data_IF_674032411450
#
_entry.id   IF_674032411450
#
_cell.length_a   1.000
_cell.length_b   1.000
_cell.length_c   1.000
_cell.angle_alpha   90.00
_cell.angle_beta   90.00
_cell.angle_gamma   90.00
#
_symmetry.space_group_name_H-M   'P 1'
#
loop_
_entity.id
_entity.type
_entity.pdbx_description
1 polymer ?
#
# COMPACT_ATOMS: atom_id res chain seq x y z
N UNK A 1 -40.12 31.95 -13.52
CA UNK A 1 -38.70 31.40 -13.87
C UNK A 1 -38.50 31.72 -15.43
N UNK A 2 -37.46 32.58 -15.32
CA UNK A 2 -36.81 32.86 -16.86
C UNK A 2 -36.19 31.73 -17.34
N UNK A 3 -36.29 31.76 -18.60
CA UNK A 3 -35.89 30.66 -19.48
C UNK A 3 -34.18 31.19 -19.29
N UNK A 4 -33.47 32.45 -18.89
CA UNK A 4 -32.31 32.67 -18.69
C UNK A 4 -31.89 32.03 -17.27
N UNK A 5 -32.92 31.94 -16.58
CA UNK A 5 -32.58 31.04 -14.77
C UNK A 5 -32.79 29.66 -15.10
N UNK A 6 -33.10 28.68 -15.59
CA UNK A 6 -33.57 27.63 -16.15
C UNK A 6 -32.08 27.40 -16.68
N UNK A 7 -31.25 28.26 -17.80
CA UNK A 7 -30.23 28.38 -18.59
C UNK A 7 -29.27 28.16 -17.57
N UNK A 8 -29.31 28.57 -16.93
CA UNK A 8 -27.99 29.31 -16.15
C UNK A 8 -28.16 28.09 -14.64
N UNK A 9 -29.40 27.32 -14.40
CA UNK A 9 -29.42 26.57 -13.65
C UNK A 9 -28.35 25.08 -14.20
N UNK A 10 -29.11 24.88 -15.06
CA UNK A 10 -28.72 23.46 -15.80
C UNK A 10 -27.02 23.93 -16.23
N UNK A 11 -26.86 24.91 -16.51
CA UNK A 11 -24.78 25.24 -16.45
C UNK A 11 -24.62 24.75 -15.09
N UNK A 12 -25.22 25.35 -13.78
CA UNK A 12 -24.19 24.96 -13.08
C UNK A 12 -24.42 23.49 -12.71
N UNK A 13 -25.15 22.80 -12.75
CA UNK A 13 -25.82 21.10 -12.69
C UNK A 13 -24.59 20.82 -13.16
N UNK A 14 -24.65 21.11 -14.46
CA UNK A 14 -23.36 20.31 -15.69
C UNK A 14 -21.79 20.95 -15.23
N UNK A 15 -21.50 21.92 -14.35
CA UNK A 15 -20.63 22.64 -13.68
C UNK A 15 -20.10 21.05 -12.47
N UNK A 16 -21.26 21.53 -11.88
CA UNK A 16 -20.60 20.49 -10.45
C UNK A 16 -20.63 19.19 -10.95
N UNK A 17 -21.45 18.37 -12.02
CA UNK A 17 -20.89 16.86 -12.56
C UNK A 17 -19.75 16.99 -12.95
N UNK A 18 -18.89 18.20 -13.42
CA UNK A 18 -17.58 18.25 -14.79
C UNK A 18 -16.96 18.19 -13.26
N UNK A 19 -16.77 18.87 -12.78
CA UNK A 19 -16.14 18.85 -11.73
C UNK A 19 -15.85 18.15 -10.80
N UNK A 20 -16.93 17.00 -10.36
CA UNK A 20 -17.17 15.79 -9.49
C UNK A 20 -16.13 14.59 -10.07
N UNK A 21 -16.41 14.34 -11.75
CA UNK A 21 -15.78 13.33 -12.65
C UNK A 21 -14.65 14.02 -12.50
N UNK A 22 -13.82 15.41 -12.83
CA UNK A 22 -12.74 15.71 -12.42
C UNK A 22 -11.51 15.45 -11.39
N UNK A 23 -12.48 15.41 -10.12
CA UNK A 23 -12.03 15.20 -9.27
C UNK A 23 -11.90 13.47 -8.71
N UNK A 24 -12.97 12.64 -9.41
CA UNK A 24 -12.81 11.42 -9.12
C UNK A 24 -11.21 10.60 -9.85
N UNK A 25 -11.35 11.36 -11.34
CA UNK A 25 -10.04 11.76 -11.82
C UNK A 25 -8.54 11.62 -11.21
N UNK A 26 -8.78 12.90 -10.81
CA UNK A 26 -7.40 12.92 -9.96
C UNK A 26 -7.08 12.24 -8.51
N UNK A 27 -8.02 11.90 -8.05
CA UNK A 27 -7.70 10.68 -6.99
C UNK A 27 -7.20 9.50 -7.35
N UNK A 28 -8.09 8.74 -8.62
CA UNK A 28 -7.57 7.94 -9.16
C UNK A 28 -5.52 8.06 -9.67
N UNK A 29 -5.63 9.41 -10.29
CA UNK A 29 -4.33 9.35 -10.86
C UNK A 29 -3.20 9.23 -9.72
N UNK A 30 -3.45 10.09 -8.20
CA UNK A 30 -3.14 10.16 -7.37
C UNK A 30 -2.76 8.70 -6.56
N UNK A 31 -3.80 8.18 -6.27
CA UNK A 31 -3.71 6.56 -5.86
C UNK A 31 -2.64 5.61 -6.36
N UNK A 32 -2.76 6.15 -7.90
CA UNK A 32 -2.11 5.27 -8.94
C UNK A 32 -0.32 5.46 -9.12
N UNK A 33 -0.10 6.99 -8.56
CA UNK A 33 0.84 7.56 -8.52
C UNK A 33 1.87 7.44 -6.86
N UNK A 34 0.83 7.40 -5.80
CA UNK A 34 1.29 6.75 -4.52
C UNK A 34 1.85 5.20 -4.84
N UNK A 35 0.64 4.52 -5.29
CA UNK A 35 1.29 3.03 -4.66
C UNK A 35 2.16 2.70 -6.09
N UNK A 36 2.84 3.30 -7.23
CA UNK A 36 3.65 2.93 -7.67
C UNK A 36 5.21 3.73 -6.66
N UNK A 37 5.23 4.52 -6.18
CA UNK A 37 6.31 5.10 -4.99
C UNK A 37 6.53 3.97 -4.31
N UNK A 38 5.05 3.72 -3.73
CA UNK A 38 5.59 2.74 -2.27
C UNK A 38 5.80 1.20 -3.16
N UNK A 39 5.76 1.03 -4.13
CA UNK A 39 6.46 -0.11 -4.61
C UNK A 39 7.64 0.37 -4.90
N UNK A 40 8.15 1.31 -5.73
CA UNK A 40 9.83 1.53 -5.79
C UNK A 40 10.64 1.74 -4.46
N UNK A 41 10.04 1.93 -3.55
CA UNK A 41 10.84 2.56 -1.98
C UNK A 41 10.87 0.83 -1.48
N UNK A 42 9.38 0.11 -1.53
CA UNK A 42 9.79 -1.96 -1.02
C UNK A 42 10.92 -1.69 -2.32
N UNK A 43 11.07 -2.08 -3.36
CA UNK A 43 12.09 -2.16 -3.98
C UNK A 43 12.91 -1.97 -3.84
N UNK A 44 13.62 -1.09 -3.54
CA UNK A 44 15.11 -0.25 -3.47
C UNK A 44 15.08 -0.96 -1.89
N UNK A 45 14.37 -0.62 -0.53
CA UNK A 45 14.24 -1.42 0.74
C UNK A 45 14.80 -2.56 0.50
N UNK A 46 14.43 -3.55 -0.12
CA UNK A 46 14.48 -4.69 -0.13
C UNK A 46 16.08 -5.19 -0.96
N UNK A 47 16.34 -4.43 -1.88
CA UNK A 47 17.69 -4.33 -2.68
C UNK A 47 18.88 -4.15 -1.88
N UNK A 48 18.40 -2.94 -1.65
CA UNK A 48 19.36 -2.42 -0.04
C UNK A 48 20.15 -3.41 1.15
N UNK A 49 18.66 -4.11 1.58
CA UNK A 49 18.48 -5.10 2.55
C UNK A 49 19.23 -6.07 2.46
N UNK A 50 18.61 -6.80 1.29
CA UNK A 50 19.23 -8.01 0.86
C UNK A 50 20.53 -8.25 0.88
N UNK A 51 21.30 -7.43 -0.13
CA UNK A 51 22.93 -7.06 0.11
C UNK A 51 23.80 -7.18 1.06
N UNK A 52 22.88 -6.72 2.57
CA UNK A 52 23.37 -6.58 3.58
C UNK A 52 23.13 -7.65 4.77
N UNK A 53 22.43 -8.86 4.43
CA UNK A 53 22.12 -9.87 4.83
C UNK A 53 23.09 -11.00 4.65
N UNK A 54 23.75 -11.39 5.42
CA UNK A 54 24.59 -13.12 5.30
C UNK A 54 23.49 -14.07 4.79
N UNK A 55 24.53 -14.76 4.12
CA UNK A 55 24.24 -15.58 3.41
C UNK A 55 22.95 -17.00 4.42
N UNK A 56 22.19 -16.99 4.13
CA UNK A 56 20.53 -17.76 4.47
C UNK A 56 21.64 -19.22 5.20
N UNK A 57 21.75 -18.81 6.20
CA UNK A 57 22.17 -20.49 6.98
C UNK A 57 20.78 -20.55 7.65
N UNK A 58 21.20 -22.08 8.11
CA UNK A 58 19.85 -22.66 8.87
C UNK A 58 20.69 -22.21 10.32
N UNK A 59 19.63 -21.35 10.76
CA UNK A 59 19.32 -20.57 11.92
C UNK A 59 18.99 -22.12 12.90
N UNK A 60 19.49 -21.83 14.02
CA UNK A 60 18.67 -22.96 14.91
C UNK A 60 17.09 -22.74 15.18
N UNK A 61 16.45 -21.49 14.93
CA UNK A 61 15.06 -21.58 14.68
C UNK A 61 14.74 -22.46 13.90
N UNK A 62 14.59 -22.47 12.97
CA UNK A 62 14.50 -22.87 11.49
C UNK A 62 14.35 -24.23 11.47
N UNK A 63 15.22 -24.86 12.38
CA UNK A 63 15.47 -26.52 12.42
C UNK A 63 14.55 -26.75 13.53
N UNK A 64 14.02 -26.35 14.67
CA UNK A 64 13.11 -25.97 15.64
C UNK A 64 11.76 -26.29 15.00
N UNK A 65 11.67 -25.01 14.15
CA UNK A 65 10.30 -25.14 13.21
C UNK A 65 9.78 -26.23 12.41
N UNK A 66 10.92 -26.57 12.01
CA UNK A 66 10.32 -27.83 10.64
C UNK A 66 10.37 -28.99 11.41
N UNK A 67 11.42 -29.52 12.75
CA UNK A 67 11.27 -31.06 13.42
C UNK A 67 11.63 -30.72 14.72
N UNK A 68 11.10 -29.35 15.37
CA UNK A 68 11.30 -29.02 16.90
C UNK A 68 9.74 -29.26 17.48
N UNK A 69 9.24 -29.43 18.99
CA UNK A 69 8.16 -29.17 18.84
C UNK A 69 7.65 -27.68 19.83
N UNK A 70 6.22 -26.98 19.47
CA UNK A 70 6.05 -25.81 20.01
C UNK A 70 6.93 -25.25 21.50
N UNK A 71 6.96 -26.28 22.56
CA UNK A 71 7.91 -25.67 23.48
C UNK A 71 9.03 -25.19 23.57
N UNK A 72 10.30 -26.17 22.58
CA UNK A 72 11.46 -25.55 22.70
C UNK A 72 11.77 -24.50 21.52
N UNK A 73 10.43 -24.06 20.45
CA UNK A 73 10.70 -23.11 19.47
C UNK A 73 10.77 -22.30 20.46
N UNK A 74 9.43 -21.41 21.34
CA UNK A 74 9.42 -20.96 22.62
C UNK A 74 10.20 -20.44 23.58
N UNK A 75 10.73 -21.64 23.90
CA UNK A 75 11.90 -21.36 24.55
C UNK A 75 13.10 -20.35 24.26
N UNK A 76 13.42 -20.77 22.63
CA UNK A 76 15.02 -20.78 21.93
C UNK A 76 14.58 -19.52 21.57
N UNK A 77 13.78 -19.16 20.65
CA UNK A 77 13.15 -17.58 20.26
C UNK A 77 12.74 -16.81 20.95
N UNK A 78 13.16 -15.33 21.97
CA UNK A 78 12.30 -14.66 22.29
C UNK A 78 11.01 -13.80 21.87
N UNK A 79 10.66 -14.18 20.84
CA UNK A 79 9.29 -14.09 20.46
C UNK A 79 8.11 -13.96 20.73
N UNK A 80 8.04 -14.51 22.01
CA UNK A 80 6.89 -14.52 22.61
C UNK A 80 7.29 -14.40 24.40
N UNK A 81 8.00 -13.65 24.88
CA UNK A 81 8.85 -13.16 25.81
C UNK A 81 8.53 -11.77 25.91
#
# INVERSE_FOLDING_TARGET
>A
MSEEEDTMLLLCEAYLQHNAKLHEARRDVHDALAEEAWRIAVRTCHYLTSQCLDTPCEAAWMTLYTSGHDRNFLNVTSLTR
#
